data_IF_321639044546
#
_entry.id   IF_321639044546
#
_cell.length_a   1.000
_cell.length_b   1.000
_cell.length_c   1.000
_cell.angle_alpha   90.00
_cell.angle_beta   90.00
_cell.angle_gamma   90.00
#
_symmetry.space_group_name_H-M   'P 1'
#
loop_
_entity.id
_entity.type
_entity.pdbx_description
1 polymer ?
#
# COMPACT_ATOMS: atom_id res chain seq x y z
N UNK A 1 10.63 -7.37 -27.25
CA UNK A 1 10.86 -8.72 -27.69
C UNK A 1 10.45 -9.81 -27.16
N UNK A 2 10.44 -9.62 -25.99
CA UNK A 2 9.27 -10.86 -25.15
C UNK A 2 7.64 -10.76 -25.18
N UNK A 3 6.89 -9.71 -25.32
CA UNK A 3 6.03 -8.91 -25.80
C UNK A 3 5.39 -9.32 -26.75
N UNK A 4 5.88 -9.79 -28.07
CA UNK A 4 5.75 -10.82 -29.29
C UNK A 4 5.60 -12.31 -29.17
N UNK A 5 6.67 -12.46 -28.01
CA UNK A 5 6.11 -13.96 -27.80
C UNK A 5 5.19 -14.47 -27.06
N UNK A 6 4.73 -13.64 -26.02
CA UNK A 6 3.05 -14.01 -25.46
C UNK A 6 2.26 -13.36 -26.35
N UNK A 7 2.17 -12.93 -26.88
CA UNK A 7 1.13 -12.29 -28.24
C UNK A 7 1.21 -13.64 -29.43
N UNK A 8 2.21 -14.11 -29.85
CA UNK A 8 1.80 -15.15 -30.87
C UNK A 8 1.71 -16.71 -29.84
N UNK A 9 1.84 -16.49 -28.43
CA UNK A 9 1.16 -18.16 -27.72
C UNK A 9 -0.62 -17.41 -27.49
N UNK A 10 -0.50 -16.51 -26.96
CA UNK A 10 -1.77 -16.24 -27.23
C UNK A 10 -2.84 -16.14 -28.10
N UNK A 11 -2.39 -16.02 -29.24
CA UNK A 11 -3.43 -15.81 -30.75
C UNK A 11 -3.60 -17.52 -31.14
N UNK A 12 -1.77 -18.70 -30.69
CA UNK A 12 -2.22 -19.85 -31.06
C UNK A 12 -2.81 -20.16 -30.07
N UNK A 13 -2.67 -19.70 -28.72
CA UNK A 13 -4.21 -20.56 -28.26
C UNK A 13 -5.27 -20.32 -27.97
N UNK A 14 -5.62 -19.25 -28.76
CA UNK A 14 -7.41 -18.77 -29.03
C UNK A 14 -7.35 -19.30 -30.24
N UNK A 15 -6.72 -20.07 -31.38
CA UNK A 15 -6.98 -20.44 -32.33
C UNK A 15 -7.57 -22.09 -31.63
N UNK A 16 -6.87 -22.75 -31.13
CA UNK A 16 -6.88 -23.99 -30.56
C UNK A 16 -8.35 -24.33 -29.72
N UNK A 17 -8.68 -22.92 -28.97
CA UNK A 17 -9.89 -23.08 -28.04
C UNK A 17 -11.07 -22.62 -28.93
N UNK A 18 -10.86 -21.28 -29.63
CA UNK A 18 -12.11 -20.97 -30.24
C UNK A 18 -12.76 -21.19 -31.16
N UNK A 19 -12.00 -22.56 -32.07
CA UNK A 19 -12.65 -23.80 -32.59
C UNK A 19 -13.07 -24.60 -31.91
N UNK A 20 -14.17 -24.27 -31.27
CA UNK A 20 -15.50 -25.28 -30.46
C UNK A 20 -16.27 -26.10 -31.53
N UNK A 21 -16.43 -27.18 -31.66
CA UNK A 21 -17.55 -27.91 -32.68
C UNK A 21 -18.64 -27.81 -31.75
N UNK A 22 -18.64 -27.32 -30.51
CA UNK A 22 -20.12 -27.23 -29.44
C UNK A 22 -21.37 -26.66 -28.96
N UNK A 23 -21.58 -27.13 -30.82
CA UNK A 23 -22.76 -25.94 -31.07
C UNK A 23 -22.97 -25.93 -32.25
N UNK A 24 -23.96 -27.81 -32.14
CA UNK A 24 -24.54 -28.23 -33.09
C UNK A 24 -24.95 -29.55 -32.63
N UNK A 25 -26.01 -29.21 -31.62
CA UNK A 25 -26.90 -30.62 -31.48
C UNK A 25 -27.92 -30.59 -32.69
N UNK A 26 -27.90 -31.18 -33.65
CA UNK A 26 -29.47 -31.30 -34.58
C UNK A 26 -29.02 -32.63 -35.63
N UNK A 27 -29.38 -33.94 -35.28
CA UNK A 27 -29.47 -35.32 -35.76
C UNK A 27 -29.33 -34.92 -37.46
N UNK A 28 -29.08 -36.70 -38.36
CA UNK A 28 -29.42 -37.69 -39.05
C UNK A 28 -28.25 -37.15 -40.21
N UNK A 29 -27.91 -38.61 -40.82
CA UNK A 29 -27.33 -39.48 -40.43
C UNK A 29 -26.05 -40.01 -41.68
N UNK A 30 -25.26 -41.09 -41.31
CA UNK A 30 -24.29 -41.94 -41.79
C UNK A 30 -25.00 -41.66 -43.66
N UNK A 31 -24.03 -41.75 -44.30
CA UNK A 31 -24.12 -42.60 -45.50
C UNK A 31 -23.39 -43.57 -45.41
N UNK A 32 -23.50 -44.79 -45.47
CA UNK A 32 -23.49 -45.78 -46.03
C UNK A 32 -22.14 -45.65 -46.64
N UNK A 33 -21.76 -47.53 -46.65
CA UNK A 33 -20.76 -47.83 -47.23
C UNK A 33 -20.69 -47.24 -48.35
N UNK A 34 -19.38 -46.92 -48.69
CA UNK A 34 -19.64 -47.00 -50.38
C UNK A 34 -17.73 -46.49 -50.42
N UNK A 35 -16.93 -48.20 -51.20
CA UNK A 35 -15.67 -48.39 -51.35
C UNK A 35 -14.62 -47.19 -51.31
N UNK A 36 -14.32 -46.43 -50.34
CA UNK A 36 -13.07 -45.72 -50.46
C UNK A 36 -11.89 -46.75 -50.02
N UNK A 37 -11.42 -46.74 -51.58
CA UNK A 37 -10.27 -47.59 -51.94
C UNK A 37 -9.18 -47.02 -50.44
N UNK A 38 -8.78 -47.65 -50.27
CA UNK A 38 -8.00 -47.23 -49.17
C UNK A 38 -6.54 -47.02 -49.73
N UNK A 39 -6.63 -45.80 -49.85
CA UNK A 39 -5.19 -45.06 -50.11
C UNK A 39 -3.79 -45.29 -49.23
N UNK A 40 -2.82 -45.83 -49.84
CA UNK A 40 -1.87 -46.40 -48.27
C UNK A 40 -0.96 -45.50 -47.65
N UNK A 41 -1.80 -43.92 -48.21
CA UNK A 41 -0.99 -42.98 -47.20
C UNK A 41 -2.30 -42.80 -46.05
N UNK A 42 -3.32 -43.81 -45.98
CA UNK A 42 -4.25 -42.95 -44.78
C UNK A 42 -4.12 -44.08 -43.66
N UNK A 43 -2.81 -44.57 -42.71
CA UNK A 43 -2.87 -45.03 -41.87
C UNK A 43 -3.03 -44.53 -40.54
N UNK A 44 -3.06 -42.75 -40.64
CA UNK A 44 -3.67 -42.75 -39.20
C UNK A 44 -4.94 -41.49 -38.91
N UNK A 45 -5.91 -42.57 -39.64
CA UNK A 45 -7.11 -41.92 -39.36
C UNK A 45 -8.05 -43.48 -38.79
N UNK A 46 -8.62 -42.37 -38.01
CA UNK A 46 -9.84 -43.62 -36.80
C UNK A 46 -10.34 -44.70 -37.67
N UNK A 47 -10.61 -44.84 -38.96
CA UNK A 47 -11.55 -46.06 -39.80
C UNK A 47 -10.09 -47.00 -40.67
N UNK A 48 -9.09 -46.80 -39.75
CA UNK A 48 -7.95 -47.45 -40.69
C UNK A 48 -7.90 -49.16 -40.45
N UNK A 49 -8.08 -50.33 -41.31
CA UNK A 49 -8.21 -51.23 -41.71
C UNK A 49 -6.75 -51.99 -41.66
N UNK A 50 -6.24 -52.67 -40.84
CA UNK A 50 -4.66 -53.34 -40.75
C UNK A 50 -4.68 -54.78 -41.68
N UNK A 51 -5.97 -55.15 -42.17
CA UNK A 51 -6.00 -56.45 -42.84
C UNK A 51 -6.00 -55.79 -44.56
N UNK A 52 -7.18 -54.63 -44.75
CA UNK A 52 -7.21 -54.07 -45.82
C UNK A 52 -5.93 -53.32 -46.71
N UNK A 53 -5.18 -52.79 -45.09
CA UNK A 53 -3.74 -52.31 -45.81
C UNK A 53 -3.21 -53.15 -46.34
N UNK A 54 -3.05 -54.50 -45.64
CA UNK A 54 -2.07 -55.25 -45.70
C UNK A 54 -2.42 -56.20 -47.11
N UNK A 55 -3.38 -56.76 -47.50
CA UNK A 55 -3.82 -57.22 -48.62
C UNK A 55 -3.32 -55.99 -50.11
N UNK A 56 -3.49 -54.55 -49.78
CA UNK A 56 -3.33 -53.88 -50.93
C UNK A 56 -1.40 -53.65 -50.61
N UNK A 57 -0.61 -53.23 -49.92
CA UNK A 57 0.81 -53.70 -49.57
C UNK A 57 1.02 -54.64 -50.31
N UNK A 58 0.94 -55.86 -50.09
CA UNK A 58 1.35 -57.27 -50.47
C UNK A 58 0.54 -57.66 -52.32
N UNK A 59 -0.34 -56.86 -52.57
CA UNK A 59 -0.05 -57.08 -54.05
C UNK A 59 0.40 -55.96 -54.97
N UNK A 60 0.72 -54.87 -54.31
CA UNK A 60 1.65 -53.16 -54.50
C UNK A 60 3.26 -53.34 -54.74
N UNK A 61 3.44 -54.11 -53.88
CA UNK A 61 5.38 -54.02 -53.30
C UNK A 61 5.59 -55.55 -53.57
N UNK A 62 6.93 -54.95 -53.99
CA UNK A 62 7.92 -56.47 -54.39
C UNK A 62 8.29 -56.97 -52.88
N UNK A 63 8.99 -57.91 -52.64
CA UNK A 63 9.11 -58.52 -51.62
C UNK A 63 10.82 -57.82 -50.69
N UNK A 64 11.09 -57.00 -51.10
CA UNK A 64 12.81 -56.28 -50.78
C UNK A 64 11.55 -54.59 -50.54
N UNK A 65 11.13 -54.39 -51.06
CA UNK A 65 9.90 -53.27 -50.73
C UNK A 65 9.12 -53.24 -49.27
N UNK A 66 8.43 -54.72 -49.50
CA UNK A 66 8.03 -55.48 -48.12
C UNK A 66 9.09 -55.47 -46.61
N UNK A 67 10.24 -55.93 -47.05
CA UNK A 67 11.23 -56.08 -46.27
C UNK A 67 11.47 -54.36 -45.69
N UNK A 68 12.10 -53.75 -46.61
CA UNK A 68 12.30 -52.34 -46.16
C UNK A 68 11.07 -51.44 -45.45
N UNK A 69 9.58 -52.33 -45.66
CA UNK A 69 8.56 -51.30 -44.70
C UNK A 69 8.22 -51.81 -43.33
N UNK A 70 8.91 -53.57 -42.87
CA UNK A 70 9.19 -53.66 -42.12
C UNK A 70 10.23 -53.28 -40.97
N UNK A 71 11.39 -53.30 -41.78
CA UNK A 71 12.50 -52.52 -41.33
C UNK A 71 12.33 -50.82 -40.53
N UNK A 72 11.07 -50.13 -41.70
CA UNK A 72 11.02 -48.69 -41.36
C UNK A 72 9.68 -49.06 -39.73
N UNK A 73 8.78 -49.56 -40.12
CA UNK A 73 7.61 -49.64 -39.26
C UNK A 73 8.52 -50.25 -37.78
N UNK A 74 9.33 -51.19 -37.56
CA UNK A 74 10.03 -51.54 -36.63
C UNK A 74 11.13 -50.62 -35.60
N UNK A 75 11.67 -49.53 -36.59
CA UNK A 75 12.15 -48.40 -36.42
C UNK A 75 11.13 -47.72 -35.74
N UNK A 76 10.29 -46.92 -36.52
CA UNK A 76 9.18 -46.13 -36.12
C UNK A 76 8.62 -46.90 -34.66
N UNK A 77 8.07 -47.67 -34.57
CA UNK A 77 7.61 -48.61 -33.13
C UNK A 77 8.38 -47.71 -32.17
N UNK A 78 9.52 -48.46 -31.99
CA UNK A 78 10.62 -47.98 -30.97
C UNK A 78 10.71 -46.44 -30.79
N UNK A 79 10.89 -45.73 -31.97
CA UNK A 79 10.70 -44.52 -31.78
C UNK A 79 9.74 -43.85 -31.29
N UNK A 80 8.53 -44.04 -31.31
CA UNK A 80 7.30 -43.82 -30.56
C UNK A 80 7.07 -44.31 -29.30
N UNK A 81 8.08 -45.20 -28.62
CA UNK A 81 7.94 -46.23 -27.46
C UNK A 81 9.01 -44.61 -26.83
N UNK A 82 10.07 -44.32 -27.70
CA UNK A 82 10.76 -43.40 -26.93
C UNK A 82 9.90 -42.38 -26.45
N UNK A 83 9.30 -41.44 -27.69
CA UNK A 83 8.56 -40.20 -27.52
C UNK A 83 7.21 -40.78 -26.40
N UNK A 84 6.95 -41.85 -26.51
CA UNK A 84 6.26 -42.06 -24.99
C UNK A 84 6.51 -42.00 -23.90
N UNK A 85 7.76 -42.36 -23.44
CA UNK A 85 8.43 -42.34 -22.29
C UNK A 85 9.00 -41.22 -22.09
N UNK A 86 9.62 -40.59 -22.76
CA UNK A 86 9.63 -38.86 -23.18
C UNK A 86 8.74 -37.48 -22.33
N UNK A 87 7.27 -37.90 -23.25
CA UNK A 87 6.39 -37.32 -22.69
C UNK A 87 5.69 -37.72 -21.31
N UNK A 88 6.40 -38.62 -21.10
CA UNK A 88 5.57 -39.11 -19.54
C UNK A 88 6.15 -38.63 -18.41
N UNK A 89 7.83 -38.45 -18.84
CA UNK A 89 8.57 -37.74 -17.99
C UNK A 89 8.51 -36.19 -17.86
N UNK A 90 8.26 -35.56 -19.35
CA UNK A 90 7.90 -34.05 -19.07
C UNK A 90 7.11 -33.79 -18.57
N UNK A 91 5.90 -34.88 -18.35
CA UNK A 91 4.70 -34.63 -17.82
C UNK A 91 4.87 -34.75 -16.10
N UNK A 92 5.42 -36.02 -15.65
CA UNK A 92 5.69 -36.13 -14.61
C UNK A 92 6.37 -34.88 -13.38
N UNK A 93 7.62 -34.73 -14.16
CA UNK A 93 8.26 -33.51 -14.18
C UNK A 93 7.38 -32.08 -13.91
N UNK A 94 6.68 -31.84 -14.77
CA UNK A 94 5.94 -30.89 -14.51
C UNK A 94 4.94 -30.76 -13.39
N UNK A 95 4.23 -31.65 -13.20
CA UNK A 95 3.93 -31.94 -12.48
C UNK A 95 4.27 -31.94 -10.66
N UNK A 96 5.64 -32.40 -10.58
CA UNK A 96 6.36 -32.66 -9.54
C UNK A 96 6.61 -31.06 -9.27
N UNK A 97 7.17 -30.42 -10.50
CA UNK A 97 7.46 -28.80 -10.68
C UNK A 97 6.52 -28.06 -9.78
N UNK A 98 5.10 -28.49 -10.46
CA UNK A 98 3.65 -27.56 -9.93
C UNK A 98 3.32 -28.02 -8.30
N UNK A 99 3.59 -29.45 -7.91
CA UNK A 99 3.49 -29.31 -6.71
C UNK A 99 4.51 -28.50 -5.93
N UNK A 100 5.79 -28.68 -5.99
CA UNK A 100 6.54 -27.79 -5.31
C UNK A 100 6.62 -26.12 -5.15
N UNK A 101 5.72 -26.04 -6.06
CA UNK A 101 5.24 -24.17 -6.21
C UNK A 101 4.22 -24.22 -5.41
N UNK A 102 3.02 -25.02 -5.53
CA UNK A 102 2.41 -24.71 -4.52
C UNK A 102 2.62 -25.31 -3.14
N UNK A 103 3.57 -26.15 -2.60
CA UNK A 103 4.45 -26.50 -1.49
C UNK A 103 5.39 -24.90 -1.09
N UNK A 104 6.03 -24.48 -1.78
CA UNK A 104 6.20 -23.56 -1.76
C UNK A 104 5.77 -21.79 -1.69
N UNK A 105 4.46 -21.87 -2.04
CA UNK A 105 3.27 -20.79 -1.92
C UNK A 105 2.97 -20.97 -0.41
N UNK A 106 2.19 -22.50 -0.23
CA UNK A 106 2.10 -22.60 0.95
C UNK A 106 2.75 -22.05 2.07
N UNK A 107 4.09 -22.42 1.69
CA UNK A 107 4.77 -22.18 3.22
C UNK A 107 5.07 -20.75 3.36
N UNK A 108 5.37 -20.04 2.47
CA UNK A 108 5.25 -18.40 2.34
C UNK A 108 4.06 -17.80 3.37
N UNK A 109 3.21 -18.36 2.56
CA UNK A 109 1.90 -17.42 2.97
C UNK A 109 1.45 -17.70 4.09
N UNK A 110 1.96 -18.91 5.02
CA UNK A 110 1.70 -19.08 6.18
C UNK A 110 2.89 -18.53 7.29
N UNK A 111 4.47 -18.51 6.71
CA UNK A 111 4.98 -17.35 7.30
C UNK A 111 5.14 -15.91 7.54
N UNK A 112 3.66 -15.29 6.45
CA UNK A 112 3.38 -13.89 5.68
C UNK A 112 2.47 -13.87 7.44
N UNK A 113 1.33 -14.57 7.47
CA UNK A 113 -0.04 -14.62 8.09
C UNK A 113 0.95 -14.20 9.91
N UNK A 114 1.71 -14.71 9.93
CA UNK A 114 2.64 -14.93 11.23
C UNK A 114 3.31 -13.50 11.51
N UNK A 115 4.08 -13.33 10.45
CA UNK A 115 4.67 -11.95 10.30
C UNK A 115 3.71 -10.48 9.97
N UNK A 116 2.64 -10.85 10.00
CA UNK A 116 1.42 -9.85 9.75
C UNK A 116 0.56 -9.28 11.13
N UNK A 117 0.75 -10.87 11.94
CA UNK A 117 0.46 -10.71 13.28
C UNK A 117 1.03 -9.95 14.12
N UNK A 118 2.06 -10.78 13.85
CA UNK A 118 3.55 -9.80 14.85
C UNK A 118 3.90 -8.14 14.60
N UNK A 119 3.11 -8.00 13.28
CA UNK A 119 3.29 -6.26 12.94
C UNK A 119 1.58 -5.54 13.26
N UNK A 120 0.65 -6.37 13.49
CA UNK A 120 -0.19 -5.58 14.18
C UNK A 120 0.03 -5.47 15.43
N UNK A 121 0.58 -6.46 16.62
CA UNK A 121 0.83 -6.44 17.85
C UNK A 121 2.00 -5.20 17.96
N UNK A 122 2.82 -5.12 17.40
CA UNK A 122 4.01 -4.07 17.33
C UNK A 122 2.99 -2.85 16.95
N UNK A 123 2.04 -2.38 16.46
CA UNK A 123 1.54 -1.29 15.55
C UNK A 123 0.78 -0.94 17.15
N UNK A 124 0.06 -2.09 17.74
CA UNK A 124 -1.02 -1.85 18.89
C UNK A 124 -0.20 -1.62 20.01
N UNK A 125 1.08 -2.32 20.41
CA UNK A 125 2.19 -1.44 21.38
C UNK A 125 2.69 -0.02 20.99
N UNK A 126 2.75 0.06 19.90
CA UNK A 126 3.51 1.69 19.74
C UNK A 126 2.46 2.51 19.83
N UNK A 127 1.27 2.24 19.21
CA UNK A 127 -0.04 3.20 19.77
C UNK A 127 -0.43 3.86 21.04
N UNK A 128 -0.24 2.38 22.06
CA UNK A 128 -0.17 2.63 23.40
C UNK A 128 0.47 3.15 23.92
N UNK A 129 2.09 2.68 23.95
CA UNK A 129 2.79 3.50 24.09
C UNK A 129 2.99 5.02 23.62
N UNK A 130 2.34 5.33 22.45
CA UNK A 130 2.26 6.69 21.61
C UNK A 130 1.42 7.38 22.52
N UNK A 131 0.14 6.73 23.31
CA UNK A 131 -1.02 7.51 23.89
C UNK A 131 -0.84 7.82 25.07
N UNK A 132 0.05 7.12 26.14
CA UNK A 132 0.51 6.68 27.03
C UNK A 132 1.53 8.47 27.32
N UNK A 133 2.56 8.23 26.28
CA UNK A 133 3.24 9.46 26.14
C UNK A 133 2.53 10.39 25.90
N UNK A 134 1.41 10.75 24.98
CA UNK A 134 0.69 11.77 24.81
C UNK A 134 -0.09 12.07 25.75
N UNK A 135 -0.54 11.65 26.43
CA UNK A 135 -1.24 11.43 27.68
C UNK A 135 -0.56 12.35 28.87
N UNK A 136 1.04 11.94 29.08
CA UNK A 136 1.86 12.88 29.69
C UNK A 136 2.20 13.97 29.23
N UNK A 137 2.22 14.47 28.39
CA UNK A 137 2.90 15.27 27.95
C UNK A 137 1.86 16.25 27.45
N UNK A 138 0.19 15.93 27.62
CA UNK A 138 -0.91 17.07 27.70
C UNK A 138 -1.01 17.27 28.92
N UNK A 139 -0.77 16.98 29.87
CA UNK A 139 -1.33 17.27 31.07
C UNK A 139 0.25 18.64 31.46
N UNK A 140 1.80 18.31 30.96
CA UNK A 140 2.38 19.13 31.01
C UNK A 140 2.24 20.12 30.47
N UNK A 141 1.77 20.27 29.00
CA UNK A 141 1.42 21.26 28.13
C UNK A 141 0.13 21.99 28.91
N UNK A 142 -0.81 21.75 29.49
CA UNK A 142 -1.46 22.39 29.63
C UNK A 142 -1.43 23.33 31.16
N UNK A 143 0.01 22.31 31.92
CA UNK A 143 0.20 23.37 32.64
C UNK A 143 1.17 24.58 32.56
N UNK A 144 1.97 24.38 31.60
CA UNK A 144 2.95 24.93 30.70
C UNK A 144 1.82 26.33 29.71
N UNK A 145 1.20 25.92 29.73
CA UNK A 145 -0.06 26.76 29.06
C UNK A 145 -0.93 27.59 30.25
N UNK A 146 -1.05 27.30 31.42
CA UNK A 146 -1.51 27.89 32.61
C UNK A 146 -0.58 29.23 33.51
N UNK A 147 0.77 28.31 33.45
CA UNK A 147 2.13 29.14 33.89
C UNK A 147 2.15 30.68 32.51
N UNK A 148 1.93 30.32 31.31
CA UNK A 148 2.05 31.27 30.18
C UNK A 148 1.17 32.30 30.06
N UNK A 149 -0.16 31.77 30.88
CA UNK A 149 -1.54 32.96 31.11
C UNK A 149 -0.91 33.44 31.63
N UNK A 150 -0.39 33.15 32.92
CA UNK A 150 -0.05 33.74 34.38
C UNK A 150 1.40 34.66 34.00
N UNK A 151 2.04 34.00 33.59
CA UNK A 151 3.23 35.30 32.92
C UNK A 151 2.67 36.17 32.18
N UNK A 152 2.62 36.48 31.36
CA UNK A 152 1.32 37.05 30.04
C UNK A 152 0.57 38.62 31.24
N UNK A 153 -0.59 37.68 32.19
CA UNK A 153 -1.27 38.85 32.66
C UNK A 153 0.07 39.44 33.59
N UNK A 154 0.85 39.00 34.47
CA UNK A 154 2.22 39.47 34.86
C UNK A 154 3.05 40.43 34.23
N UNK A 155 3.22 40.39 32.91
CA UNK A 155 4.04 41.27 32.17
C UNK A 155 3.20 42.23 32.05
N UNK A 156 2.27 41.97 31.51
CA UNK A 156 0.43 43.07 31.27
C UNK A 156 0.72 44.21 32.26
N UNK A 157 0.57 43.24 33.57
CA UNK A 157 0.53 44.40 34.86
C UNK A 157 1.92 45.25 35.00
N UNK A 158 3.05 44.84 35.11
CA UNK A 158 4.08 44.93 34.83
C UNK A 158 4.84 46.07 33.72
N UNK A 159 4.11 46.13 32.76
CA UNK A 159 4.00 47.26 31.74
C UNK A 159 3.21 48.18 32.29
N UNK A 160 2.34 48.38 32.32
CA UNK A 160 1.29 49.17 32.98
C UNK A 160 2.10 50.14 34.17
N UNK A 161 2.38 49.24 35.10
CA UNK A 161 3.02 49.54 36.17
C UNK A 161 4.35 50.71 36.13
N UNK A 162 5.02 50.16 35.29
CA UNK A 162 6.34 50.60 34.45
C UNK A 162 6.55 52.17 33.76
N UNK A 163 5.23 52.06 32.54
CA UNK A 163 5.10 53.30 32.05
C UNK A 163 4.31 54.55 32.60
N UNK A 164 3.27 53.68 34.17
CA UNK A 164 2.56 54.77 34.82
C UNK A 164 3.78 55.98 35.28
N UNK A 165 4.66 56.29 35.40
CA UNK A 165 5.43 57.47 35.62
C UNK A 165 5.26 58.39 34.50
N UNK A 166 5.79 57.75 33.64
CA UNK A 166 5.94 58.38 32.41
C UNK A 166 4.62 59.11 31.68
N UNK A 167 3.89 58.52 31.72
CA UNK A 167 2.15 58.52 31.48
C UNK A 167 1.77 60.04 32.24
N UNK A 168 2.03 59.61 34.09
CA UNK A 168 1.61 60.58 34.69
C UNK A 168 2.39 62.19 34.18
N UNK A 169 4.06 61.89 34.11
CA UNK A 169 5.02 63.21 33.61
C UNK A 169 4.12 63.86 32.37
N UNK A 170 3.87 62.94 31.12
CA UNK A 170 3.14 63.74 30.34
C UNK A 170 1.55 64.41 30.33
N UNK A 171 1.15 63.54 31.53
CA UNK A 171 -0.27 64.49 31.40
C UNK A 171 -0.50 65.50 32.36
N UNK A 172 0.48 65.90 33.00
CA UNK A 172 1.36 67.12 33.65
C UNK A 172 1.85 68.12 32.63
N UNK A 173 2.50 67.63 31.80
CA UNK A 173 2.68 68.38 30.51
C UNK A 173 1.23 69.32 29.74
N UNK A 174 0.21 67.88 29.42
CA UNK A 174 -0.55 68.31 28.37
C UNK A 174 -1.49 68.99 29.58
N UNK A 175 -1.71 69.61 30.78
CA UNK A 175 -2.62 69.95 31.78
C UNK A 175 -3.92 69.02 31.96
N UNK A 176 -3.73 67.90 31.47
CA UNK A 176 -5.03 66.81 31.42
C UNK A 176 -4.91 65.90 32.79
N UNK A 177 -5.47 67.10 33.98
CA UNK A 177 -5.13 66.61 35.56
C UNK A 177 -6.39 65.27 35.57
N UNK A 178 -7.74 64.93 35.19
CA UNK A 178 -8.40 64.11 34.89
C UNK A 178 -7.89 62.55 34.70
N UNK A 179 -7.17 62.25 33.56
CA UNK A 179 -6.42 61.38 33.17
C UNK A 179 -5.24 61.03 34.25
N UNK A 180 -4.50 61.68 34.77
CA UNK A 180 -3.39 61.46 35.68
C UNK A 180 -4.20 60.83 36.78
N UNK A 181 -5.34 61.60 37.57
CA UNK A 181 -5.94 60.48 38.57
C UNK A 181 -6.64 59.26 38.56
N UNK A 182 -7.00 58.94 36.99
CA UNK A 182 -7.76 57.52 36.78
C UNK A 182 -6.71 56.71 36.62
N UNK A 183 -5.82 57.13 36.04
CA UNK A 183 -4.70 56.20 35.96
C UNK A 183 -4.06 56.09 36.98
N UNK A 184 -3.58 57.00 38.08
CA UNK A 184 -3.08 57.15 39.06
C UNK A 184 -3.70 55.85 40.27
N UNK A 185 -5.26 55.94 40.16
CA UNK A 185 -6.46 55.60 41.15
C UNK A 185 -6.36 54.41 40.89
N UNK A 186 -5.96 53.80 39.82
CA UNK A 186 -6.35 52.11 38.80
C UNK A 186 -5.01 51.39 39.46
N UNK A 187 -4.11 51.85 39.52
CA UNK A 187 -2.37 52.04 39.95
C UNK A 187 -2.53 51.57 41.20
N UNK A 188 -3.17 52.48 42.29
CA UNK A 188 -3.10 52.19 43.74
C UNK A 188 -3.21 50.94 44.44
N UNK A 189 -4.40 50.44 43.71
CA UNK A 189 -4.34 48.99 44.66
C UNK A 189 -3.48 48.23 44.89
N UNK A 190 -2.59 48.18 43.24
CA UNK A 190 -1.28 47.47 42.76
C UNK A 190 -0.40 47.86 43.82
N UNK A 191 0.03 49.48 43.76
CA UNK A 191 1.28 49.77 44.83
C UNK A 191 0.85 49.71 46.28
N UNK A 192 -0.63 49.52 46.87
CA UNK A 192 -1.00 48.98 48.19
C UNK A 192 -0.19 47.72 48.12
N UNK A 193 -0.27 46.88 47.86
CA UNK A 193 -0.43 45.50 47.77
C UNK A 193 1.24 45.33 47.65
N UNK A 194 2.00 45.48 46.17
CA UNK A 194 3.16 45.62 46.20
C UNK A 194 4.01 46.81 46.11
N UNK A 195 3.67 48.04 46.00
CA UNK A 195 4.58 49.06 46.20
C UNK A 195 5.85 48.99 46.91
N UNK A 196 6.04 48.46 47.88
CA UNK A 196 7.03 48.56 49.16
C UNK A 196 8.09 47.59 48.54
N UNK A 197 7.65 46.32 47.84
CA UNK A 197 8.53 45.42 47.37
C UNK A 197 8.85 45.86 45.71
N UNK A 198 8.18 45.63 44.58
CA UNK A 198 8.63 44.97 42.87
C UNK A 198 8.85 46.33 42.40
N UNK A 199 7.65 47.38 43.06
CA UNK A 199 7.47 48.42 42.68
C UNK A 199 7.45 49.80 43.29
N UNK A 200 8.53 49.80 44.07
CA UNK A 200 9.07 50.84 45.04
C UNK A 200 9.88 52.47 44.61
N UNK A 201 10.17 51.25 42.89
CA UNK A 201 10.86 53.27 42.68
C UNK A 201 9.81 53.67 41.64
N UNK A 202 9.19 52.81 41.18
CA UNK A 202 7.46 53.31 40.36
C UNK A 202 6.62 54.20 41.14
N UNK A 203 6.54 53.47 42.41
CA UNK A 203 5.27 53.93 43.27
C UNK A 203 6.30 55.54 43.97
N UNK A 204 7.51 55.62 43.79
CA UNK A 204 7.74 57.32 44.56
C UNK A 204 7.97 58.44 43.51
N UNK A 205 8.37 57.75 42.22
CA UNK A 205 8.24 58.72 40.95
C UNK A 205 6.65 59.02 40.93
N UNK A 206 5.96 58.11 40.76
CA UNK A 206 4.34 58.61 40.70
C UNK A 206 3.90 59.67 41.53
N UNK A 207 4.03 58.72 42.96
CA UNK A 207 3.90 59.63 43.90
C UNK A 207 4.45 61.35 44.17
N UNK A 208 5.95 61.81 43.25
CA UNK A 208 6.22 62.59 42.72
C UNK A 208 5.30 63.46 42.33
N UNK A 209 5.20 62.74 40.82
CA UNK A 209 4.23 63.23 39.69
C UNK A 209 2.92 63.75 40.25
N UNK A 210 2.43 63.03 40.93
CA UNK A 210 1.30 63.33 41.98
C UNK A 210 1.31 64.93 42.79
N UNK A 211 2.43 64.75 43.74
CA UNK A 211 2.48 65.86 44.89
C UNK A 211 2.91 66.97 44.26
N UNK A 212 3.69 67.11 42.77
CA UNK A 212 3.27 68.20 41.59
C UNK A 212 2.14 68.73 41.11
N UNK A 213 1.32 67.76 40.50
CA UNK A 213 0.06 67.63 40.27
C UNK A 213 -0.59 68.34 40.82
N UNK A 214 -0.90 68.32 42.58
CA UNK A 214 -1.25 68.60 43.77
C UNK A 214 -1.02 70.16 44.17
N UNK A 215 0.30 70.66 43.81
CA UNK A 215 0.61 71.60 43.26
C UNK A 215 0.30 72.57 42.25
N UNK A 216 0.36 72.28 41.02
CA UNK A 216 -0.17 72.50 40.28
C UNK A 216 -2.00 73.24 40.34
N UNK A 217 -2.27 72.60 41.18
CA UNK A 217 -3.97 72.59 41.09
C UNK A 217 -3.89 73.55 42.60
N UNK A 218 -3.28 73.96 43.73
CA UNK A 218 -3.38 74.67 44.52
C UNK A 218 -3.20 76.50 44.18
#
# INVERSE_FOLDING_TARGET
PIDDKAKRMRDLLSSFYSSDPGSATSATPLPTASSRFATLDTINTLSFDADQYMNLLVQKENLEGLLHKHVEMAAEIKNLDTDLQMLVYENYNKFISATDTIRRMKNNIAGMETSMEQLLEKIVSVQSRSDGVNTSLFKKREHIEKLHRTRNLLRKVQQFIYDLPARLEKCIKSESYDDAVKFYTGAMPIFQAYGESSFRDCKKQSEAAVSKIIKNLQ
#
